data_IF_496141187761
#
_entry.id   IF_496141187761
#
_cell.length_a   1.000
_cell.length_b   1.000
_cell.length_c   1.000
_cell.angle_alpha   90.00
_cell.angle_beta   90.00
_cell.angle_gamma   90.00
#
_symmetry.space_group_name_H-M   'P 1'
#
loop_
_entity.id
_entity.type
_entity.pdbx_description
1 polymer ?
#
# COMPACT_ATOMS: atom_id res chain seq x y z
N UNK A 1 -28.51 -10.39 -37.29
CA UNK A 1 -28.03 -10.73 -35.91
C UNK A 1 -26.72 -10.27 -35.45
N UNK A 2 -27.26 -9.16 -34.71
CA UNK A 2 -25.80 -8.46 -34.31
C UNK A 2 -25.77 -9.26 -32.40
N UNK A 3 -24.83 -9.97 -32.45
CA UNK A 3 -24.22 -10.21 -31.21
C UNK A 3 -24.03 -9.47 -29.78
N UNK A 4 -25.31 -9.17 -29.06
CA UNK A 4 -25.02 -7.89 -27.79
C UNK A 4 -24.18 -8.18 -27.09
N UNK A 5 -22.81 -7.32 -26.98
CA UNK A 5 -21.62 -7.47 -26.30
C UNK A 5 -22.56 -7.42 -25.49
N UNK A 6 -22.25 -7.91 -24.27
CA UNK A 6 -22.51 -8.16 -22.69
C UNK A 6 -21.72 -6.88 -22.27
N UNK A 7 -22.22 -5.17 -21.80
CA UNK A 7 -21.16 -4.44 -21.44
C UNK A 7 -21.57 -4.75 -19.80
N UNK A 8 -20.55 -5.06 -19.44
CA UNK A 8 -20.94 -5.62 -18.06
C UNK A 8 -20.37 -4.28 -17.00
N UNK A 9 -21.34 -3.70 -16.89
CA UNK A 9 -21.53 -2.91 -16.02
C UNK A 9 -20.81 -2.95 -14.28
N UNK A 10 -19.76 -3.36 -14.60
CA UNK A 10 -18.52 -3.14 -13.52
C UNK A 10 -18.99 -2.08 -12.87
N UNK A 11 -19.26 -2.67 -11.28
CA UNK A 11 -19.87 -1.46 -10.10
C UNK A 11 -18.97 -1.01 -10.32
N UNK A 12 -19.03 0.28 -9.69
CA UNK A 12 -18.04 1.33 -9.24
C UNK A 12 -17.63 1.02 -7.85
N UNK A 13 -15.66 1.45 -7.79
CA UNK A 13 -15.65 0.93 -6.91
C UNK A 13 -14.26 1.92 -6.48
N UNK A 14 -14.03 2.02 -5.02
CA UNK A 14 -13.33 2.76 -4.09
C UNK A 14 -11.92 2.20 -4.11
N UNK A 15 -10.64 2.56 -4.29
CA UNK A 15 -9.28 2.14 -4.54
C UNK A 15 -8.70 2.69 -3.68
N UNK A 16 -7.62 1.85 -2.86
CA UNK A 16 -6.70 2.92 -2.32
C UNK A 16 -5.14 2.94 -2.99
N UNK A 17 -4.40 3.77 -4.11
CA UNK A 17 -3.52 3.83 -4.17
C UNK A 17 -1.89 4.69 -3.64
N UNK A 18 -1.23 3.62 -3.29
CA UNK A 18 0.00 3.74 -2.30
C UNK A 18 1.07 3.95 -2.92
N UNK A 19 1.58 5.14 -3.34
CA UNK A 19 3.44 4.78 -3.91
C UNK A 19 4.07 4.88 -2.88
N UNK A 20 5.37 4.23 -3.50
CA UNK A 20 6.40 4.61 -2.41
C UNK A 20 7.68 5.67 -2.91
N UNK A 21 8.47 6.12 -2.12
CA UNK A 21 9.34 6.79 -2.24
C UNK A 21 9.51 8.61 -3.22
N UNK A 22 8.09 8.89 -3.23
CA UNK A 22 7.94 10.25 -2.86
C UNK A 22 8.08 11.42 -1.46
N UNK A 23 8.39 12.57 -2.18
CA UNK A 23 8.55 13.52 -0.65
C UNK A 23 9.79 13.80 0.19
N UNK A 24 10.14 11.95 0.00
CA UNK A 24 11.32 11.64 1.30
C UNK A 24 12.51 12.75 1.25
N UNK A 25 13.16 13.21 2.17
CA UNK A 25 14.18 14.01 1.95
C UNK A 25 14.57 14.98 1.17
N UNK A 26 13.61 15.68 0.99
CA UNK A 26 13.91 16.85 -0.17
C UNK A 26 13.90 16.14 -1.81
N UNK A 27 13.74 14.73 -1.68
CA UNK A 27 13.58 14.31 -3.65
C UNK A 27 12.45 13.72 -3.97
N UNK A 28 12.21 13.61 -4.94
CA UNK A 28 11.37 12.76 -6.15
C UNK A 28 9.91 14.25 -5.27
N UNK A 29 9.81 15.34 -5.50
CA UNK A 29 9.27 16.14 -5.11
C UNK A 29 7.76 16.08 -6.15
N UNK A 30 6.61 15.77 -5.05
CA UNK A 30 5.56 15.57 -6.06
C UNK A 30 4.55 16.75 -5.36
N UNK A 31 3.91 17.37 -6.19
CA UNK A 31 2.85 18.16 -5.83
C UNK A 31 0.97 17.24 -6.03
N UNK A 32 0.87 16.85 -4.85
CA UNK A 32 -0.31 16.04 -4.49
C UNK A 32 -1.44 16.34 -5.25
N UNK A 33 -1.72 17.82 -5.58
CA UNK A 33 -3.22 17.96 -6.04
C UNK A 33 -2.87 18.19 -7.37
N UNK A 34 -1.48 18.24 -8.18
CA UNK A 34 -1.49 18.03 -9.43
C UNK A 34 -1.56 16.17 -9.72
N UNK A 35 -0.88 15.52 -8.80
CA UNK A 35 -1.08 14.08 -9.05
C UNK A 35 -2.64 13.74 -9.40
N UNK A 36 -3.07 14.34 -8.15
CA UNK A 36 -4.83 14.11 -7.89
C UNK A 36 -4.98 14.68 -9.06
N UNK A 37 -5.27 15.53 -10.29
CA UNK A 37 -5.97 16.09 -10.86
C UNK A 37 -5.83 15.00 -12.72
N UNK A 38 -4.34 14.49 -12.36
CA UNK A 38 -3.34 13.61 -13.57
C UNK A 38 -4.28 12.37 -13.16
N UNK A 39 -4.61 11.77 -12.13
CA UNK A 39 -5.49 10.88 -11.89
C UNK A 39 -7.27 11.36 -12.45
N UNK A 40 -7.65 12.21 -12.54
CA UNK A 40 -8.62 12.61 -12.72
C UNK A 40 -8.47 13.15 -14.43
N UNK A 41 -7.99 13.36 -14.99
CA UNK A 41 -7.44 13.28 -16.52
C UNK A 41 -7.69 11.77 -16.91
N UNK A 42 -7.16 10.53 -16.03
CA UNK A 42 -7.14 9.31 -16.60
C UNK A 42 -8.38 8.80 -16.53
N UNK A 43 -9.46 9.50 -16.36
CA UNK A 43 -10.73 8.68 -16.09
C UNK A 43 -11.09 8.70 -14.44
N UNK A 44 -10.29 8.46 -13.74
CA UNK A 44 -11.25 8.09 -12.29
C UNK A 44 -11.85 9.27 -11.68
N UNK A 45 -12.12 9.15 -10.81
CA UNK A 45 -13.16 10.00 -9.72
C UNK A 45 -13.33 9.95 -8.25
N UNK A 46 -13.69 11.03 -7.70
CA UNK A 46 -13.65 11.24 -6.47
C UNK A 46 -12.29 11.16 -5.62
N UNK A 47 -11.40 11.57 -6.80
CA UNK A 47 -9.53 11.49 -6.27
C UNK A 47 -9.46 12.57 -5.29
N UNK A 48 -8.62 11.65 -4.43
CA UNK A 48 -7.88 12.64 -3.21
C UNK A 48 -7.11 12.32 -2.59
N UNK A 49 -6.22 12.55 -1.78
CA UNK A 49 -5.27 12.12 -1.27
C UNK A 49 -5.59 12.75 0.38
N UNK A 50 -4.24 12.25 1.12
CA UNK A 50 -4.03 11.95 2.15
C UNK A 50 -2.28 12.19 2.50
N UNK A 51 -1.93 13.29 3.47
CA UNK A 51 -0.48 13.76 3.45
C UNK A 51 0.37 13.02 2.35
N UNK A 52 1.39 14.12 2.42
CA UNK A 52 2.62 14.02 1.10
C UNK A 52 3.27 12.76 0.75
N UNK A 53 2.58 11.45 1.51
CA UNK A 53 3.47 10.45 1.35
C UNK A 53 3.18 9.26 0.48
N UNK A 54 2.21 9.78 -0.66
CA UNK A 54 1.79 9.23 -1.72
C UNK A 54 0.41 8.01 -1.58
N UNK A 55 -0.70 8.62 -0.57
CA UNK A 55 -1.70 8.15 -0.33
C UNK A 55 -2.69 8.49 -0.94
N UNK A 56 -3.17 8.13 -2.19
CA UNK A 56 -4.64 8.43 -3.23
C UNK A 56 -5.53 7.44 -2.58
N UNK A 57 -6.80 7.95 -2.72
CA UNK A 57 -7.90 7.36 -3.26
C UNK A 57 -8.84 8.31 -4.41
N UNK A 58 -9.48 6.81 -5.26
CA UNK A 58 -10.42 7.40 -6.49
C UNK A 58 -11.26 6.65 -6.31
N UNK A 59 -12.43 6.42 -7.01
CA UNK A 59 -13.31 5.71 -7.36
C UNK A 59 -13.35 5.31 -9.05
N UNK A 60 -13.56 3.79 -9.46
CA UNK A 60 -12.93 3.45 -10.31
C UNK A 60 -14.00 2.58 -11.28
N UNK A 61 -14.53 2.65 -12.42
CA UNK A 61 -14.90 1.20 -13.13
C UNK A 61 -14.52 0.28 -13.49
N UNK A 62 -12.87 0.50 -13.82
CA UNK A 62 -11.74 -0.49 -14.00
C UNK A 62 -11.75 -1.41 -12.81
N UNK A 63 -11.64 -2.69 -13.58
CA UNK A 63 -10.62 -3.63 -12.40
C UNK A 63 -9.56 -3.65 -12.48
N UNK A 64 -9.54 -4.12 -11.18
CA UNK A 64 -7.39 -3.88 -10.64
C UNK A 64 -6.79 -4.51 -11.37
N UNK A 65 -6.68 -5.15 -12.47
CA UNK A 65 -5.64 -5.27 -13.16
C UNK A 65 -5.74 -4.66 -14.51
N UNK A 66 -6.89 -4.03 -14.88
CA UNK A 66 -6.46 -3.06 -16.23
C UNK A 66 -6.48 -1.33 -15.63
N UNK A 67 -6.33 -1.19 -14.12
CA UNK A 67 -6.28 -0.53 -13.28
C UNK A 67 -4.37 -0.34 -12.80
N UNK A 68 -3.73 -1.63 -13.07
CA UNK A 68 -2.12 -1.50 -12.88
C UNK A 68 -1.71 -1.69 -13.95
N UNK A 69 -2.20 -1.60 -14.67
CA UNK A 69 -1.17 -1.29 -16.43
C UNK A 69 -1.90 0.30 -16.62
N UNK A 70 -2.77 0.88 -16.46
CA UNK A 70 -3.07 2.21 -16.98
C UNK A 70 -2.27 3.10 -16.06
N UNK A 71 -2.22 2.29 -14.48
CA UNK A 71 -1.36 3.38 -13.44
C UNK A 71 0.11 2.91 -13.81
N UNK A 72 0.60 1.81 -14.40
CA UNK A 72 2.34 1.78 -14.68
C UNK A 72 2.37 2.52 -15.74
N UNK A 73 1.70 2.60 -16.81
CA UNK A 73 1.61 3.32 -18.00
C UNK A 73 1.91 5.01 -17.58
N UNK A 74 0.86 5.42 -16.68
CA UNK A 74 1.13 6.96 -16.58
C UNK A 74 1.96 6.92 -15.54
N UNK A 75 2.91 6.60 -14.37
CA UNK A 75 4.24 6.60 -13.61
C UNK A 75 4.75 6.55 -14.67
N UNK A 76 5.50 5.48 -15.37
CA UNK A 76 6.17 5.53 -16.39
C UNK A 76 6.55 6.58 -17.25
N UNK A 77 5.51 7.72 -17.51
CA UNK A 77 5.68 8.90 -18.42
C UNK A 77 5.65 9.82 -17.67
N UNK A 78 5.21 9.88 -16.40
CA UNK A 78 4.85 11.23 -15.53
C UNK A 78 6.15 11.31 -14.32
N UNK A 79 5.95 9.89 -14.00
CA UNK A 79 6.82 9.67 -12.11
C UNK A 79 7.85 8.57 -12.26
N UNK A 80 8.98 8.50 -13.69
CA UNK A 80 9.28 7.23 -13.54
C UNK A 80 10.31 7.01 -12.26
N UNK A 81 10.35 8.02 -11.49
CA UNK A 81 11.21 7.43 -10.18
C UNK A 81 10.11 7.09 -9.28
N UNK A 82 8.82 6.76 -9.35
CA UNK A 82 8.02 5.73 -8.89
C UNK A 82 8.02 4.31 -9.28
N UNK A 83 8.90 3.44 -8.79
CA UNK A 83 8.69 2.07 -9.29
C UNK A 83 7.89 1.29 -8.92
N UNK A 84 7.37 1.45 -7.59
CA UNK A 84 6.38 -0.02 -7.09
C UNK A 84 4.93 1.19 -6.43
N UNK A 85 3.84 0.44 -6.36
CA UNK A 85 2.74 0.94 -5.55
C UNK A 85 1.96 -0.03 -4.81
N UNK A 86 1.12 0.15 -3.97
CA UNK A 86 0.23 -1.02 -3.54
C UNK A 86 -1.45 -0.59 -3.99
N UNK A 87 -1.93 -1.31 -4.51
CA UNK A 87 -3.20 -1.28 -5.14
C UNK A 87 -4.70 -2.31 -4.61
N UNK A 88 -5.57 -1.57 -3.79
CA UNK A 88 -6.39 -2.29 -2.73
C UNK A 88 -7.81 -1.89 -2.69
N UNK A 89 -9.25 -2.26 -2.53
CA UNK A 89 -10.00 -2.05 -2.81
C UNK A 89 -10.38 -1.92 -1.19
N UNK A 90 -11.72 -1.05 -1.27
CA UNK A 90 -12.21 -1.11 -0.20
C UNK A 90 -12.84 -2.35 0.87
N UNK A 91 -13.17 -3.56 -0.13
CA UNK A 91 -13.53 -4.62 0.14
C UNK A 91 -12.05 -5.43 1.04
N UNK A 92 -11.34 -5.12 0.02
CA UNK A 92 -9.65 -5.55 0.49
C UNK A 92 -9.57 -5.32 2.12
N UNK A 93 -9.46 -4.02 2.01
CA UNK A 93 -9.08 -3.14 3.35
C UNK A 93 -10.40 -4.02 4.34
N UNK A 94 -11.51 -4.09 4.54
CA UNK A 94 -11.85 -4.40 5.12
C UNK A 94 -11.90 -5.84 5.38
N UNK A 95 -11.83 -7.14 4.76
CA UNK A 95 -11.73 -7.98 4.65
C UNK A 95 -10.14 -8.40 5.88
N UNK A 96 -9.11 -7.37 5.34
CA UNK A 96 -8.05 -7.76 6.04
C UNK A 96 -7.88 -7.34 7.47
N UNK A 97 -8.39 -5.95 7.47
CA UNK A 97 -8.60 -5.37 9.01
C UNK A 97 -9.51 -6.82 9.92
N UNK A 98 -10.68 -7.04 9.32
CA UNK A 98 -11.03 -8.36 9.98
C UNK A 98 -10.32 -9.27 10.57
N UNK A 99 -9.42 -9.78 9.22
CA UNK A 99 -8.67 -10.68 9.81
C UNK A 99 -7.53 -10.48 10.86
N UNK A 100 -7.05 -9.39 11.01
CA UNK A 100 -5.89 -9.21 11.92
C UNK A 100 -6.14 -9.84 13.12
N UNK A 101 -4.55 -10.16 13.84
CA UNK A 101 -5.00 -10.56 15.41
C UNK A 101 -5.37 -9.78 16.28
N UNK A 102 -5.57 -10.15 17.26
CA UNK A 102 -6.06 -9.39 18.24
C UNK A 102 -5.18 -8.48 19.19
N UNK A 103 -3.87 -8.96 18.73
CA UNK A 103 -2.83 -7.41 19.09
C UNK A 103 -2.29 -6.88 18.32
N UNK A 104 -2.87 -6.57 17.48
CA UNK A 104 -2.75 -5.40 16.35
C UNK A 104 -3.24 -4.29 17.11
N UNK A 105 -4.55 -4.81 17.87
CA UNK A 105 -5.11 -3.05 18.86
C UNK A 105 -4.27 -2.95 19.61
N UNK A 106 -3.27 -3.99 20.47
CA UNK A 106 -2.76 -3.33 21.49
C UNK A 106 -1.70 -2.09 21.12
N UNK A 107 -1.23 -1.59 21.97
CA UNK A 107 -0.49 -0.59 22.85
C UNK A 107 1.10 -1.26 22.53
N UNK A 108 1.71 -0.43 21.20
CA UNK A 108 3.41 -0.74 21.11
C UNK A 108 4.11 0.40 20.84
N UNK A 109 5.27 0.17 20.70
CA UNK A 109 6.27 1.73 20.54
C UNK A 109 6.56 2.03 18.69
N UNK A 110 6.16 0.87 18.49
CA UNK A 110 5.76 0.81 17.12
C UNK A 110 5.08 -0.21 15.96
N UNK A 111 4.16 0.42 15.34
CA UNK A 111 3.52 -1.01 14.72
C UNK A 111 3.66 -0.22 13.06
N UNK A 112 4.16 -1.29 11.70
CA UNK A 112 4.35 -0.83 10.72
C UNK A 112 3.41 -1.99 9.92
N UNK A 113 3.08 -1.57 8.61
CA UNK A 113 2.54 -2.42 7.94
C UNK A 113 3.56 -2.38 6.55
N UNK A 114 3.81 -3.90 6.21
CA UNK A 114 4.83 -3.66 4.87
C UNK A 114 3.97 -3.78 3.45
N UNK A 115 3.12 -3.06 3.17
CA UNK A 115 2.06 -3.64 1.99
C UNK A 115 2.98 -3.86 0.75
N UNK A 116 2.02 -5.20 0.02
CA UNK A 116 2.64 -5.53 -1.03
C UNK A 116 2.13 -4.82 -2.10
N UNK A 117 3.18 -5.14 -3.19
CA UNK A 117 3.25 -4.48 -4.06
C UNK A 117 2.79 -5.20 -6.01
N UNK A 118 2.61 -5.17 -6.73
CA UNK A 118 2.58 -6.52 -7.60
C UNK A 118 4.17 -6.90 -8.20
N UNK A 119 5.04 -6.33 -7.96
CA UNK A 119 6.36 -6.83 -8.31
C UNK A 119 7.29 -7.68 -6.79
N UNK A 120 6.51 -7.77 -5.94
CA UNK A 120 6.94 -8.47 -4.58
C UNK A 120 6.47 -10.14 -4.83
N UNK A 121 8.05 -10.69 -4.77
CA UNK A 121 7.76 -11.71 -4.78
C UNK A 121 7.47 -12.30 -3.13
N UNK A 122 5.75 -13.08 -2.80
CA UNK A 122 5.33 -12.88 -1.45
C UNK A 122 6.24 -14.06 -0.78
N UNK A 123 6.56 -15.18 -1.92
CA UNK A 123 7.45 -16.68 -1.17
C UNK A 123 8.29 -16.10 -0.53
N UNK A 124 9.14 -15.57 -1.48
CA UNK A 124 10.36 -14.77 -1.03
C UNK A 124 10.57 -14.04 0.47
N UNK A 125 9.95 -13.33 -0.25
CA UNK A 125 9.58 -12.15 1.31
C UNK A 125 9.72 -13.49 2.66
N UNK A 126 8.67 -13.78 2.52
CA UNK A 126 7.99 -15.29 3.96
C UNK A 126 9.19 -15.96 4.09
N UNK A 127 10.01 -16.33 2.98
CA UNK A 127 11.44 -16.86 3.22
C UNK A 127 12.10 -16.71 4.05
N UNK A 128 12.54 -15.44 3.68
CA UNK A 128 13.46 -14.01 4.35
C UNK A 128 13.15 -14.02 5.46
N UNK A 129 11.55 -13.39 5.64
CA UNK A 129 11.58 -12.64 6.94
C UNK A 129 11.42 -14.00 8.04
N UNK A 130 10.66 -15.34 7.95
CA UNK A 130 10.81 -16.43 8.73
C UNK A 130 12.08 -16.93 9.05
N UNK A 131 13.45 -16.83 8.65
CA UNK A 131 14.69 -16.80 8.91
C UNK A 131 15.54 -15.94 9.57
N UNK A 132 14.88 -14.55 9.67
CA UNK A 132 14.74 -13.51 10.78
C UNK A 132 15.32 -14.35 12.31
N UNK A 133 15.92 -13.81 12.95
CA UNK A 133 15.61 -13.88 14.42
C UNK A 133 15.09 -12.46 15.01
N UNK A 134 13.93 -12.70 15.54
CA UNK A 134 13.18 -11.51 15.79
C UNK A 134 13.68 -11.69 17.33
N UNK A 135 13.46 -10.04 17.94
CA UNK A 135 14.05 -9.73 19.45
C UNK A 135 12.57 -8.33 19.88
N UNK A 136 11.80 -8.86 20.76
CA UNK A 136 11.36 -7.83 20.78
C UNK A 136 10.19 -7.22 19.89
N UNK A 137 9.79 -8.34 18.86
CA UNK A 137 9.32 -8.07 18.04
C UNK A 137 7.92 -9.49 17.83
N UNK A 138 6.77 -8.84 17.42
CA UNK A 138 6.16 -9.96 16.76
C UNK A 138 5.35 -9.43 14.96
N UNK A 139 4.99 -10.14 13.87
CA UNK A 139 4.43 -10.21 12.72
C UNK A 139 3.53 -11.17 12.81
N UNK A 140 2.50 -10.76 11.61
CA UNK A 140 1.45 -11.60 11.26
C UNK A 140 1.63 -10.99 9.20
N UNK A 141 1.56 -12.44 8.62
CA UNK A 141 1.23 -12.02 7.65
C UNK A 141 -0.45 -12.02 6.75
N UNK A 142 -1.00 -11.11 6.45
CA UNK A 142 -2.03 -11.01 5.65
C UNK A 142 -2.33 -10.85 4.46
N UNK A 143 -3.23 -10.62 3.59
CA UNK A 143 -3.31 -10.46 2.33
C UNK A 143 -2.52 -9.48 1.58
N UNK A 144 -3.04 -8.39 2.20
CA UNK A 144 -2.29 -6.72 1.97
C UNK A 144 -0.66 -6.87 2.93
N UNK A 145 -0.63 -7.24 3.78
CA UNK A 145 1.14 -7.03 3.58
C UNK A 145 1.42 -7.81 5.03
N UNK A 146 2.41 -7.44 5.67
CA UNK A 146 3.30 -8.36 6.79
C UNK A 146 2.64 -6.64 7.82
N UNK A 147 2.13 -7.22 9.05
CA UNK A 147 2.00 -6.22 10.15
C UNK A 147 3.12 -6.93 11.12
N UNK A 148 3.51 -5.40 11.12
CA UNK A 148 5.32 -5.86 12.13
C UNK A 148 5.27 -5.02 13.18
N UNK A 149 5.30 -5.36 14.33
CA UNK A 149 5.06 -4.68 15.50
C UNK A 149 6.72 -4.83 16.62
N UNK A 150 6.76 -3.71 17.42
CA UNK A 150 8.43 -3.56 17.70
C UNK A 150 7.48 -3.06 19.62
N UNK A 151 7.90 -3.92 20.07
CA UNK A 151 7.29 -3.72 22.00
C UNK A 151 7.90 -2.46 22.69
N UNK A 152 9.31 -2.27 22.92
CA UNK A 152 9.95 -1.40 23.12
C UNK A 152 10.97 -0.22 22.13
N UNK A 153 11.12 1.10 22.81
CA UNK A 153 11.94 1.81 22.29
C UNK A 153 13.25 1.39 22.65
N UNK A 154 13.50 1.07 23.68
CA UNK A 154 14.93 0.89 24.30
C UNK A 154 15.67 -0.27 23.48
N UNK A 155 14.84 -1.48 23.20
CA UNK A 155 14.95 -2.83 22.32
C UNK A 155 15.19 -2.38 20.45
N UNK A 156 14.42 -1.17 20.91
CA UNK A 156 14.12 -1.03 19.40
C UNK A 156 15.07 -1.07 18.40
N UNK A 157 16.73 -0.79 18.85
CA UNK A 157 17.88 -0.84 17.89
C UNK A 157 18.36 -2.50 17.38
N UNK A 158 17.81 -3.06 18.04
CA UNK A 158 18.34 -4.60 18.56
C UNK A 158 17.59 -5.33 17.57
N UNK A 159 16.09 -5.00 16.89
CA UNK A 159 15.47 -5.88 15.94
C UNK A 159 15.82 -6.29 14.80
N UNK A 160 15.40 -7.00 13.90
CA UNK A 160 15.31 -7.44 12.97
C UNK A 160 14.76 -6.56 11.99
N UNK A 161 13.78 -6.10 12.62
CA UNK A 161 13.04 -4.57 11.42
C UNK A 161 14.45 -3.81 11.46
N UNK A 162 15.11 -3.61 11.99
CA UNK A 162 15.54 -1.96 12.21
C UNK A 162 17.06 -2.34 11.94
N UNK A 163 17.31 -3.93 11.52
CA UNK A 163 18.99 -3.71 11.51
C UNK A 163 18.87 -4.70 10.06
N UNK A 164 17.46 -5.25 9.85
CA UNK A 164 17.96 -5.72 8.39
C UNK A 164 16.79 -6.04 7.39
N UNK A 165 15.67 -5.40 7.53
CA UNK A 165 14.24 -5.05 6.41
C UNK A 165 15.39 -4.45 5.32
N UNK A 166 16.26 -3.08 5.79
CA UNK A 166 16.68 -2.42 4.73
C UNK A 166 17.95 -2.69 3.66
N UNK A 167 18.26 -4.03 4.24
CA UNK A 167 19.11 -4.80 3.53
C UNK A 167 18.43 -6.18 2.89
N UNK A 168 17.22 -6.46 2.73
CA UNK A 168 16.42 -7.39 2.23
C UNK A 168 16.26 -7.26 0.91
N UNK A 169 15.98 -8.43 -0.17
CA UNK A 169 16.03 -8.21 -1.50
C UNK A 169 14.82 -7.30 -1.84
N UNK A 170 13.86 -7.87 -0.53
CA UNK A 170 12.25 -7.28 -1.37
C UNK A 170 12.32 -5.90 -1.18
N UNK A 171 12.99 -5.39 -0.07
CA UNK A 171 12.98 -3.73 0.83
C UNK A 171 12.07 -2.55 -0.50
N UNK A 172 12.89 -2.39 -1.62
CA UNK A 172 12.47 -1.97 -2.76
C UNK A 172 11.38 -1.95 -3.87
N UNK A 173 10.79 -3.13 -3.50
CA UNK A 173 9.63 -3.94 -3.75
C UNK A 173 8.16 -3.74 -2.54
N UNK A 174 8.08 -3.17 -1.73
CA UNK A 174 7.20 -3.05 -0.61
C UNK A 174 6.89 -1.47 -0.86
N UNK A 175 5.52 -0.90 -0.15
CA UNK A 175 5.79 0.07 0.44
C UNK A 175 5.22 0.29 1.61
N UNK A 176 5.67 1.38 3.14
CA UNK A 176 5.10 1.04 4.21
C UNK A 176 4.72 2.11 4.96
N UNK A 177 3.50 1.60 5.98
CA UNK A 177 2.56 2.45 6.32
C UNK A 177 2.96 2.30 7.75
N UNK A 178 2.68 3.20 8.90
CA UNK A 178 3.17 2.88 10.22
C UNK A 178 1.07 2.79 10.08
N UNK A 179 0.74 2.18 11.18
CA UNK A 179 -0.48 1.90 12.04
C UNK A 179 -1.65 2.85 11.76
N UNK A 180 -1.15 4.16 11.88
CA UNK A 180 -1.60 5.47 12.21
C UNK A 180 -2.20 5.45 10.66
N UNK A 181 -1.09 5.43 10.17
CA UNK A 181 -1.64 5.85 8.34
C UNK A 181 -2.11 5.07 8.19
N UNK A 182 -2.17 3.92 8.09
CA UNK A 182 -3.58 2.48 7.56
C UNK A 182 -4.47 2.46 8.30
N UNK A 183 -4.83 2.88 9.41
CA UNK A 183 -5.91 3.44 10.13
C UNK A 183 -6.73 4.62 9.27
N UNK A 184 -5.87 5.01 8.89
CA UNK A 184 -6.90 6.29 8.17
C UNK A 184 -6.79 6.19 6.58
N UNK A 185 -6.33 5.45 5.85
CA UNK A 185 -6.67 4.67 5.05
C UNK A 185 -7.51 4.06 4.55
N UNK A 186 -8.19 3.17 6.01
CA UNK A 186 -9.90 2.60 5.97
C UNK A 186 -10.60 3.83 5.81
N UNK A 187 -9.85 5.10 6.72
CA UNK A 187 -11.38 6.16 6.98
C UNK A 187 -11.25 6.77 5.32
N UNK A 188 -10.47 7.12 4.67
CA UNK A 188 -10.78 7.99 3.24
C UNK A 188 -11.09 6.83 2.17
N UNK A 189 -11.03 5.25 2.37
CA UNK A 189 -12.14 4.24 1.54
C UNK A 189 -13.11 4.55 1.71
N UNK A 190 -14.02 4.93 2.96
CA UNK A 190 -15.24 4.88 3.16
C UNK A 190 -15.92 6.27 2.95
N UNK A 191 -15.16 7.13 2.80
CA UNK A 191 -15.78 8.40 2.09
C UNK A 191 -16.26 8.83 0.57
N UNK A 192 -17.08 8.98 0.56
CA UNK A 192 -17.76 8.96 -0.93
C UNK A 192 -17.81 10.71 -1.38
#
# INVERSE_FOLDING_TARGET
MVKASWINLSKMKRYAFLVRGINVGGRHKVVMEEFCRELEELGMSHVSSYINSGNLFFDSTLMKEELLLVLEEFLNKAYPFIKVFSLFTLEDYQNEVASLPKWWEDDFYRKDVLLFTERLDKNEMKKIINSLELKDEILHFGQLGVYWVKFDKSTYSQTAYHKKLLKTPFYPDITIRNARTFSKIGHFLRMK
#
